data_IF_530035194288
#
_entry.id   IF_530035194288
#
_cell.length_a   1.000
_cell.length_b   1.000
_cell.length_c   1.000
_cell.angle_alpha   90.00
_cell.angle_beta   90.00
_cell.angle_gamma   90.00
#
_symmetry.space_group_name_H-M   'P 1'
#
loop_
_entity.id
_entity.type
_entity.pdbx_description
1 polymer ?
#
# COMPACT_ATOMS: atom_id res chain seq x y z
N UNK A 1 14.84 5.65 -5.54
CA UNK A 1 13.60 4.88 -4.65
C UNK A 1 12.62 6.43 -4.61
N UNK A 2 11.51 5.48 -4.86
CA UNK A 2 9.96 6.40 -4.94
C UNK A 2 9.34 6.21 -3.74
N UNK A 3 8.36 7.10 -3.14
CA UNK A 3 7.77 6.65 -1.77
C UNK A 3 6.54 7.83 -2.29
N UNK A 4 5.33 7.04 -2.72
CA UNK A 4 4.02 7.53 -2.44
C UNK A 4 3.34 7.48 -1.02
N UNK A 5 2.57 8.45 -0.70
CA UNK A 5 1.68 8.57 0.83
C UNK A 5 0.45 9.22 0.09
N UNK A 6 -0.12 8.64 0.55
CA UNK A 6 -1.74 8.87 0.72
C UNK A 6 -2.58 8.77 2.26
N UNK A 7 -3.64 9.57 2.06
CA UNK A 7 -4.52 9.19 3.41
C UNK A 7 -6.12 8.41 2.72
N UNK A 8 -6.29 7.41 3.30
CA UNK A 8 -7.51 7.10 3.13
C UNK A 8 -8.89 6.89 3.96
N UNK A 9 -9.80 6.94 4.47
CA UNK A 9 -10.53 6.53 5.57
C UNK A 9 -9.76 6.59 6.70
N UNK A 10 -9.15 7.23 7.24
CA UNK A 10 -8.30 7.77 8.60
C UNK A 10 -6.94 6.60 8.61
N UNK A 11 -6.71 6.20 7.23
CA UNK A 11 -5.33 5.65 7.53
C UNK A 11 -4.52 6.43 6.77
N UNK A 12 -3.01 6.50 6.94
CA UNK A 12 -2.34 6.81 6.12
C UNK A 12 -1.28 5.19 5.43
N UNK A 13 -1.39 5.26 4.10
CA UNK A 13 -0.71 4.41 3.34
C UNK A 13 0.90 5.23 3.17
N UNK A 14 1.47 4.09 3.02
CA UNK A 14 3.40 4.40 2.69
C UNK A 14 3.55 3.58 1.82
N UNK A 15 3.82 3.86 0.45
CA UNK A 15 4.38 2.85 -0.35
C UNK A 15 5.55 3.30 -1.00
N UNK A 16 6.77 2.60 -0.44
CA UNK A 16 7.96 2.44 -1.01
C UNK A 16 8.18 1.69 -2.34
N UNK A 17 8.99 2.30 -3.23
CA UNK A 17 9.67 1.22 -4.22
C UNK A 17 10.69 1.71 -4.45
N UNK A 18 11.66 1.15 -4.51
CA UNK A 18 13.09 0.47 -4.40
C UNK A 18 12.97 -0.53 -5.86
N UNK A 19 14.21 0.30 -7.09
CA UNK A 19 14.68 -0.60 -7.78
C UNK A 19 15.54 -1.14 -7.63
N UNK A 20 15.54 -2.79 -8.20
CA UNK A 20 16.79 -3.34 -8.02
C UNK A 20 17.00 -3.95 -9.74
N UNK A 21 18.15 -4.15 -9.84
CA UNK A 21 18.66 -4.82 -11.43
C UNK A 21 17.66 -5.21 -12.03
N UNK A 22 16.67 -6.54 -11.72
CA UNK A 22 15.65 -7.04 -12.76
C UNK A 22 14.33 -7.06 -11.76
N UNK A 23 14.38 -6.04 -10.78
CA UNK A 23 12.68 -5.86 -10.04
C UNK A 23 12.62 -4.69 -9.26
N UNK A 24 11.23 -4.53 -8.89
CA UNK A 24 11.03 -3.57 -8.30
C UNK A 24 10.44 -3.84 -7.30
N UNK A 25 11.07 -3.38 -5.55
CA UNK A 25 11.01 -4.13 -4.52
C UNK A 25 9.98 -3.07 -4.39
N UNK A 26 8.78 -3.38 -4.20
CA UNK A 26 7.60 -2.33 -2.93
C UNK A 26 7.42 -2.57 -2.05
N UNK A 27 7.41 -1.90 -0.87
CA UNK A 27 6.99 -2.01 0.44
C UNK A 27 5.43 -1.43 1.01
N UNK A 28 4.85 -1.77 1.17
CA UNK A 28 3.20 -1.08 1.81
C UNK A 28 3.25 -1.02 3.29
N UNK A 29 3.09 -0.41 3.47
CA UNK A 29 2.48 0.06 5.03
C UNK A 29 1.40 1.16 5.45
N UNK A 30 0.73 0.41 6.36
CA UNK A 30 -0.89 0.90 6.19
C UNK A 30 -0.78 1.09 7.57
N UNK A 31 -1.22 2.85 8.14
CA UNK A 31 -1.06 3.19 9.46
C UNK A 31 -2.36 4.10 9.77
N UNK A 32 -3.05 2.84 11.00
CA UNK A 32 -4.31 4.02 11.52
C UNK A 32 -4.17 5.40 12.00
N UNK A 33 -5.13 6.38 11.99
CA UNK A 33 -4.67 7.27 12.58
C UNK A 33 -5.37 7.11 14.29
N UNK A 34 -5.14 8.37 15.34
CA UNK A 34 -6.16 7.62 16.34
C UNK A 34 -7.81 7.83 16.29
N UNK A 35 -7.88 6.68 16.48
CA UNK A 35 -9.76 6.41 16.37
C UNK A 35 -9.92 5.66 15.41
N UNK A 36 -9.11 5.57 14.63
CA UNK A 36 -9.82 4.63 13.68
C UNK A 36 -9.15 2.74 14.27
N UNK A 37 -10.21 2.31 14.45
CA UNK A 37 -10.31 0.71 14.50
C UNK A 37 -10.55 -0.46 13.21
N UNK A 38 -9.60 -0.81 13.53
CA UNK A 38 -9.90 -1.95 12.42
C UNK A 38 -9.31 -3.46 12.84
N UNK A 39 -10.53 -4.13 12.26
CA UNK A 39 -10.71 -5.73 12.55
C UNK A 39 -9.65 -6.52 12.54
N UNK A 40 -8.55 -5.75 11.75
CA UNK A 40 -7.30 -6.83 11.54
C UNK A 40 -6.14 -5.78 11.54
N UNK A 41 -4.94 -5.52 12.25
CA UNK A 41 -3.56 -4.80 11.50
C UNK A 41 -3.30 -5.31 10.07
N UNK A 42 -2.79 -4.44 9.35
CA UNK A 42 -2.65 -4.20 7.94
C UNK A 42 -0.96 -5.03 7.51
N UNK A 43 -0.35 -4.70 8.47
CA UNK A 43 1.18 -5.15 8.76
C UNK A 43 1.93 -5.08 7.59
N UNK A 44 3.59 -5.39 7.24
CA UNK A 44 3.96 -4.55 6.36
C UNK A 44 4.10 -5.70 5.42
N UNK A 45 3.26 -4.86 4.03
CA UNK A 45 3.29 -5.84 3.05
C UNK A 45 4.90 -5.67 1.72
N UNK A 46 5.51 -6.96 1.18
CA UNK A 46 6.70 -6.62 0.68
C UNK A 46 6.77 -7.65 -0.56
N UNK A 47 6.53 -6.98 -1.87
CA UNK A 47 5.95 -7.18 -3.29
C UNK A 47 7.47 -7.29 -4.08
N UNK A 48 7.63 -8.03 -4.72
CA UNK A 48 8.70 -8.32 -5.67
C UNK A 48 8.31 -8.63 -7.26
N UNK A 49 8.42 -6.77 -8.62
CA UNK A 49 7.56 -7.11 -9.59
C UNK A 49 8.78 -7.05 -10.67
N UNK A 50 8.72 -7.88 -11.69
CA UNK A 50 9.49 -7.63 -12.07
C UNK A 50 9.52 -6.60 -12.90
N UNK A 51 10.68 -5.96 -14.04
CA UNK A 51 10.47 -4.36 -14.38
C UNK A 51 10.11 -4.54 -16.02
N UNK A 52 9.19 -5.73 -16.24
CA UNK A 52 8.60 -6.17 -17.65
C UNK A 52 7.18 -4.94 -17.61
N UNK A 53 6.22 -4.87 -16.00
CA UNK A 53 5.81 -3.83 -15.94
C UNK A 53 5.92 -2.52 -15.76
N UNK A 54 4.84 -1.66 -16.40
CA UNK A 54 5.02 -0.14 -16.27
C UNK A 54 4.56 0.17 -14.74
N UNK A 55 5.89 0.90 -14.56
CA UNK A 55 6.26 0.96 -12.60
C UNK A 55 4.76 2.13 -12.20
N UNK A 56 4.29 3.20 -13.18
CA UNK A 56 2.93 3.62 -13.60
C UNK A 56 1.27 3.50 -13.54
N UNK A 57 1.41 2.24 -13.96
CA UNK A 57 0.09 1.13 -13.85
C UNK A 57 0.44 0.27 -12.81
N UNK A 58 1.43 -0.13 -12.19
CA UNK A 58 1.42 -0.71 -11.11
C UNK A 58 0.96 0.19 -9.94
N UNK A 59 1.74 1.62 -9.53
CA UNK A 59 1.55 2.28 -8.97
C UNK A 59 -0.26 2.49 -8.60
N UNK A 60 -1.02 3.07 -9.69
CA UNK A 60 -2.56 3.00 -8.94
C UNK A 60 -3.17 1.78 -9.28
N UNK A 61 -2.73 0.64 -9.27
CA UNK A 61 -2.85 -0.52 -9.00
C UNK A 61 -2.90 -1.16 -7.60
N UNK A 62 -2.10 -0.69 -7.09
CA UNK A 62 -1.06 -1.26 -5.69
C UNK A 62 -1.87 0.42 -4.75
N UNK A 63 -2.44 1.42 -5.22
CA UNK A 63 -3.21 1.98 -4.20
C UNK A 63 -4.35 1.59 -3.99
N UNK A 64 -4.95 0.93 -5.12
CA UNK A 64 -6.40 0.49 -5.03
C UNK A 64 -6.60 -0.59 -4.64
N UNK A 65 -5.82 -1.69 -4.54
CA UNK A 65 -5.41 -2.63 -3.78
C UNK A 65 -5.61 -2.63 -2.44
N UNK A 66 -4.98 -1.41 -1.77
CA UNK A 66 -4.90 -0.90 -0.53
C UNK A 66 -5.97 -0.23 -0.01
N UNK A 67 -6.83 0.06 -0.90
CA UNK A 67 -8.07 0.77 0.03
C UNK A 67 -8.84 -0.09 -0.19
N UNK A 68 -8.99 -0.85 -1.46
CA UNK A 68 -10.18 -2.26 -0.52
C UNK A 68 -9.77 -3.09 0.42
N UNK A 69 -8.80 -2.85 0.83
CA UNK A 69 -8.46 -3.73 1.67
C UNK A 69 -8.69 -3.10 2.98
N UNK A 70 -8.78 -1.73 2.80
CA UNK A 70 -8.97 -1.02 4.14
C UNK A 70 -10.38 -1.08 4.42
N UNK A 71 -11.16 -0.81 3.33
CA UNK A 71 -12.29 -0.69 3.54
C UNK A 71 -13.25 -2.36 3.47
N UNK A 72 -12.74 -3.33 3.41
CA UNK A 72 -12.77 -4.81 4.35
C UNK A 72 -12.81 -4.67 5.87
N UNK A 73 -11.65 -4.31 5.94
CA UNK A 73 -11.01 -4.31 7.31
C UNK A 73 -11.42 -3.13 8.37
N UNK A 74 -11.90 -1.83 8.01
CA UNK A 74 -12.81 -1.05 8.73
C UNK A 74 -14.11 -1.52 9.29
N UNK A 75 -13.81 -1.54 11.23
CA UNK A 75 -14.84 -1.65 12.05
C UNK A 75 -15.98 -1.03 11.61
N UNK A 76 -17.33 -1.42 10.96
CA UNK A 76 -18.36 -0.56 11.25
C UNK A 76 -18.85 -0.27 9.49
N UNK A 77 -17.84 -0.83 9.25
CA UNK A 77 -18.26 -0.52 7.32
C UNK A 77 -19.79 -1.49 7.07
#
# INVERSE_FOLDING_TARGET
MQSIKSVYRGCLIDIEIVERTESWNVSIRVTPFDGVELIEPFGTRELKLAKGEELDEIRDALIEEVRMAIDHRLVGC
#
